data_IF_122558141447
#
_entry.id   IF_122558141447
#
_cell.length_a   1.000
_cell.length_b   1.000
_cell.length_c   1.000
_cell.angle_alpha   90.00
_cell.angle_beta   90.00
_cell.angle_gamma   90.00
#
_symmetry.space_group_name_H-M   'P 1'
#
loop_
_entity.id
_entity.type
_entity.pdbx_description
1 polymer ?
#
# COMPACT_ATOMS: atom_id res chain seq x y z
N UNK A 1 -32.17 -31.38 -15.27
CA UNK A 1 -31.01 -30.05 -15.81
C UNK A 1 -31.35 -29.11 -15.36
N UNK A 2 -31.06 -28.53 -14.30
CA UNK A 2 -31.27 -27.21 -13.95
C UNK A 2 -30.10 -27.43 -12.73
N UNK A 3 -28.99 -26.97 -12.95
CA UNK A 3 -27.88 -26.40 -11.77
C UNK A 3 -26.31 -25.89 -12.98
N UNK A 4 -26.75 -24.46 -13.41
CA UNK A 4 -25.31 -24.34 -13.79
C UNK A 4 -25.58 -22.63 -14.03
N UNK A 5 -26.41 -22.04 -13.89
CA UNK A 5 -26.63 -20.43 -14.00
C UNK A 5 -26.35 -19.42 -12.56
N UNK A 6 -26.22 -20.49 -11.20
CA UNK A 6 -25.36 -20.18 -10.17
C UNK A 6 -24.20 -19.75 -10.08
N UNK A 7 -23.46 -20.49 -10.84
CA UNK A 7 -21.89 -20.36 -10.75
C UNK A 7 -21.44 -19.03 -11.32
N UNK A 8 -22.10 -18.36 -12.11
CA UNK A 8 -22.06 -17.43 -13.00
C UNK A 8 -21.44 -15.79 -12.33
N UNK A 9 -22.43 -15.84 -11.44
CA UNK A 9 -22.66 -14.31 -10.55
C UNK A 9 -21.43 -14.25 -9.34
N UNK A 10 -21.19 -15.75 -8.85
CA UNK A 10 -19.96 -15.32 -7.86
C UNK A 10 -18.07 -15.35 -8.39
N UNK A 11 -18.61 -15.73 -9.92
CA UNK A 11 -17.13 -15.18 -10.51
C UNK A 11 -16.92 -13.77 -10.91
N UNK A 12 -18.27 -13.16 -11.44
CA UNK A 12 -18.03 -11.85 -11.73
C UNK A 12 -17.33 -10.67 -10.26
N UNK A 13 -18.59 -10.62 -9.07
CA UNK A 13 -18.38 -10.25 -8.17
C UNK A 13 -18.23 -10.82 -7.03
N UNK A 14 -16.75 -11.82 -6.39
CA UNK A 14 -17.43 -12.29 -5.07
C UNK A 14 -17.43 -11.21 -3.52
N UNK A 15 -16.67 -10.10 -3.69
CA UNK A 15 -16.38 -9.02 -2.81
C UNK A 15 -17.90 -8.69 -2.52
N UNK A 16 -18.75 -7.94 -3.90
CA UNK A 16 -20.25 -7.35 -3.82
C UNK A 16 -20.82 -8.78 -3.50
N UNK A 17 -20.91 -9.75 -3.46
CA UNK A 17 -21.62 -10.85 -3.13
C UNK A 17 -21.56 -10.95 -1.58
N UNK A 18 -20.48 -11.74 -1.04
CA UNK A 18 -19.61 -11.43 0.39
C UNK A 18 -20.76 -10.63 1.15
N UNK A 19 -20.21 -9.68 0.92
CA UNK A 19 -20.59 -7.92 1.63
C UNK A 19 -22.04 -8.02 1.26
N UNK A 20 -22.91 -7.86 0.63
CA UNK A 20 -24.13 -8.55 -0.10
C UNK A 20 -25.09 -9.01 0.75
N UNK A 21 -24.32 -10.16 1.64
CA UNK A 21 -24.77 -11.20 1.96
C UNK A 21 -24.54 -10.73 3.32
N UNK A 22 -23.46 -9.97 4.41
CA UNK A 22 -23.10 -10.23 5.88
C UNK A 22 -23.95 -8.77 5.81
N UNK A 23 -24.20 -7.54 4.92
CA UNK A 23 -24.95 -6.56 5.07
C UNK A 23 -26.87 -6.17 4.79
N UNK A 24 -26.67 -7.27 4.79
CA UNK A 24 -28.26 -8.00 4.31
C UNK A 24 -29.25 -7.13 3.11
N UNK A 25 -28.01 -6.93 1.99
CA UNK A 25 -28.78 -6.78 0.53
C UNK A 25 -28.73 -7.43 -0.47
N UNK A 26 -30.03 -7.08 -0.97
CA UNK A 26 -30.20 -8.26 -2.06
C UNK A 26 -29.50 -8.17 -3.36
N UNK A 27 -28.81 -9.02 -3.68
CA UNK A 27 -28.24 -8.79 -5.10
C UNK A 27 -28.35 -9.76 -6.13
N UNK A 28 -29.45 -10.52 -6.10
CA UNK A 28 -29.59 -11.74 -6.88
C UNK A 28 -30.59 -10.78 -8.28
N UNK A 29 -29.81 -11.14 -9.36
CA UNK A 29 -30.21 -10.55 -10.62
C UNK A 29 -30.55 -9.31 -10.95
N UNK A 30 -29.33 -8.50 -10.35
CA UNK A 30 -28.78 -7.29 -10.45
C UNK A 30 -28.34 -7.26 -12.26
N UNK A 31 -29.10 -5.89 -12.54
CA UNK A 31 -28.58 -5.60 -14.47
C UNK A 31 -27.42 -4.47 -14.00
N UNK A 32 -25.89 -4.66 -14.54
CA UNK A 32 -24.69 -4.35 -14.42
C UNK A 32 -25.07 -2.36 -14.21
N UNK A 33 -26.00 -1.62 -14.68
CA UNK A 33 -26.48 -0.74 -14.47
C UNK A 33 -26.50 -0.24 -12.91
N UNK A 34 -27.05 -1.18 -12.24
CA UNK A 34 -27.45 -0.55 -10.84
C UNK A 34 -26.48 -0.62 -10.05
N UNK A 35 -25.22 -2.03 -10.10
CA UNK A 35 -24.12 -2.19 -9.63
C UNK A 35 -23.67 -0.92 -9.00
N UNK A 36 -23.56 0.22 -9.56
CA UNK A 36 -22.82 1.41 -9.25
C UNK A 36 -23.92 1.59 -7.76
N UNK A 37 -24.89 1.55 -7.92
CA UNK A 37 -26.22 1.81 -6.91
C UNK A 37 -25.86 1.27 -5.51
N UNK A 38 -25.20 -0.13 -6.16
CA UNK A 38 -25.45 -0.69 -5.15
C UNK A 38 -24.10 -1.17 -4.13
N UNK A 39 -23.07 -0.55 -5.34
CA UNK A 39 -21.71 -0.86 -4.22
C UNK A 39 -21.84 0.33 -3.61
N UNK A 40 -22.43 1.79 -3.70
CA UNK A 40 -22.35 2.90 -3.27
C UNK A 40 -23.42 2.54 -1.73
N UNK A 41 -24.53 1.78 -2.01
CA UNK A 41 -25.29 1.38 -0.50
C UNK A 41 -24.27 0.56 0.47
N UNK A 42 -23.35 -0.59 -0.30
CA UNK A 42 -22.88 -1.22 0.91
C UNK A 42 -21.75 -0.13 1.40
N UNK A 43 -21.09 0.96 0.86
CA UNK A 43 -19.99 1.45 1.15
C UNK A 43 -20.77 2.24 2.33
N UNK A 44 -21.69 2.93 2.56
CA UNK A 44 -22.03 3.52 2.80
C UNK A 44 -22.66 2.50 4.48
N UNK A 45 -23.28 1.51 4.39
CA UNK A 45 -23.46 0.46 5.13
C UNK A 45 -22.39 0.31 5.93
N UNK A 46 -20.95 -0.29 5.16
CA UNK A 46 -20.06 -0.25 6.14
C UNK A 46 -19.14 1.12 6.75
N UNK A 47 -19.82 2.24 6.37
CA UNK A 47 -19.30 3.70 7.28
C UNK A 47 -20.30 4.13 8.02
N UNK A 48 -21.39 3.36 7.90
CA UNK A 48 -22.09 3.49 9.23
C UNK A 48 -21.90 2.46 10.51
N UNK A 49 -21.63 1.42 10.01
CA UNK A 49 -21.17 0.59 11.01
C UNK A 49 -20.04 1.03 11.78
N UNK A 50 -19.00 1.64 11.14
CA UNK A 50 -17.66 2.03 11.50
C UNK A 50 -18.23 3.31 12.44
N UNK A 51 -19.22 4.22 12.00
CA UNK A 51 -19.34 5.18 12.88
C UNK A 51 -20.04 4.60 14.49
N UNK A 52 -21.06 3.69 14.20
CA UNK A 52 -21.38 2.75 15.45
C UNK A 52 -20.35 2.46 16.14
N UNK A 53 -19.42 1.73 15.72
CA UNK A 53 -18.34 1.19 16.28
C UNK A 53 -17.27 2.13 17.10
N UNK A 54 -16.94 3.56 16.25
CA UNK A 54 -16.16 4.12 17.12
C UNK A 54 -17.30 5.12 18.08
N UNK A 55 -18.06 5.22 17.59
CA UNK A 55 -19.02 5.46 19.41
C UNK A 55 -18.96 4.45 20.25
N UNK A 56 -19.23 3.30 20.65
CA UNK A 56 -19.24 2.42 21.21
C UNK A 56 -17.83 2.39 21.90
N UNK A 57 -16.48 2.55 21.31
CA UNK A 57 -15.03 2.89 21.27
C UNK A 57 -14.86 4.08 22.64
N UNK A 58 -15.33 5.41 21.78
CA UNK A 58 -15.45 6.31 22.82
C UNK A 58 -16.07 6.37 24.12
N UNK A 59 -17.45 5.17 24.08
CA UNK A 59 -18.32 4.93 25.71
C UNK A 59 -17.03 4.58 26.12
N UNK A 60 -17.10 3.35 25.57
CA UNK A 60 -16.48 2.53 26.61
C UNK A 60 -14.69 2.95 26.95
N UNK A 61 -14.48 3.95 26.15
CA UNK A 61 -13.15 5.18 27.01
C UNK A 61 -13.44 6.08 27.80
N UNK A 62 -14.23 6.36 27.75
CA UNK A 62 -15.13 7.51 29.16
C UNK A 62 -15.65 6.35 29.87
N UNK A 63 -15.92 5.20 29.87
CA UNK A 63 -16.30 4.76 30.76
C UNK A 63 -15.04 3.86 31.58
N UNK A 64 -13.95 3.86 31.22
CA UNK A 64 -12.60 3.51 31.53
C UNK A 64 -11.92 4.47 32.58
N UNK A 65 -12.14 5.54 32.16
CA UNK A 65 -11.84 7.36 32.90
C UNK A 65 -12.51 7.76 34.51
N UNK A 66 -14.35 6.50 34.39
CA UNK A 66 -14.65 6.78 35.88
C UNK A 66 -14.77 5.18 36.56
N UNK A 67 -14.16 4.29 35.58
CA UNK A 67 -13.95 2.96 36.14
C UNK A 67 -12.48 2.81 37.23
N UNK A 68 -13.39 2.18 38.63
CA UNK A 68 -12.37 2.18 39.71
C UNK A 68 -12.17 0.51 40.12
N UNK A 69 -13.06 -0.10 39.73
CA UNK A 69 -12.85 -1.43 40.09
C UNK A 69 -12.26 -2.40 39.15
N UNK A 70 -11.68 -3.09 39.39
CA UNK A 70 -10.50 -4.07 38.97
C UNK A 70 -11.26 -4.81 37.74
N UNK A 71 -12.82 -5.18 38.03
CA UNK A 71 -13.84 -5.88 37.18
C UNK A 71 -14.54 -5.23 36.02
N UNK A 72 -14.36 -4.26 36.75
CA UNK A 72 -14.75 -3.17 34.68
C UNK A 72 -13.88 -2.83 34.32
N UNK A 73 -13.19 -2.29 34.52
CA UNK A 73 -11.54 -1.73 33.97
C UNK A 73 -11.26 -3.12 32.83
N UNK A 74 -11.53 -4.47 33.40
CA UNK A 74 -11.08 -5.77 32.68
C UNK A 74 -11.94 -5.78 31.30
N UNK A 75 -12.96 -5.45 31.86
CA UNK A 75 -14.58 -5.59 30.88
C UNK A 75 -14.62 -4.69 29.85
N UNK A 76 -13.96 -3.39 29.85
CA UNK A 76 -13.63 -2.30 29.35
C UNK A 76 -12.61 -2.78 28.58
N UNK A 77 -11.69 -3.04 29.01
CA UNK A 77 -10.47 -3.52 28.46
C UNK A 77 -10.60 -4.06 27.05
N UNK A 78 -11.37 -5.43 27.25
CA UNK A 78 -11.84 -6.35 26.83
C UNK A 78 -13.07 -5.40 25.54
N UNK A 79 -13.94 -4.37 25.76
CA UNK A 79 -14.84 -4.20 24.73
C UNK A 79 -13.67 -3.36 23.40
N UNK A 80 -12.97 -2.26 24.64
CA UNK A 80 -11.90 -1.59 23.47
C UNK A 80 -11.07 -2.39 22.56
N UNK A 81 -10.84 -3.54 23.16
CA UNK A 81 -9.95 -4.50 22.32
C UNK A 81 -10.81 -5.26 21.27
N UNK A 82 -12.07 -5.51 21.54
CA UNK A 82 -13.20 -6.20 20.14
C UNK A 82 -13.40 -5.09 19.03
N UNK A 83 -13.65 -3.94 19.77
CA UNK A 83 -14.12 -2.52 19.01
C UNK A 83 -12.80 -2.13 18.12
N UNK A 84 -11.58 -1.92 18.46
CA UNK A 84 -10.60 -2.10 17.79
C UNK A 84 -10.27 -2.77 16.56
N UNK A 85 -10.35 -4.32 17.04
CA UNK A 85 -10.56 -5.34 15.75
C UNK A 85 -11.44 -5.16 14.99
N UNK A 86 -12.71 -5.05 15.27
CA UNK A 86 -13.89 -5.05 14.41
C UNK A 86 -13.52 -3.65 13.14
N UNK A 87 -13.10 -2.64 14.22
CA UNK A 87 -13.25 -1.16 13.18
C UNK A 87 -12.07 -1.53 12.52
N UNK A 88 -10.84 -2.60 12.55
CA UNK A 88 -10.10 -2.97 11.67
C UNK A 88 -10.31 -3.92 10.50
N UNK A 89 -11.04 -4.83 10.64
CA UNK A 89 -11.95 -5.51 9.57
C UNK A 89 -12.96 -4.79 8.87
N UNK A 90 -13.49 -3.83 9.79
CA UNK A 90 -14.41 -2.72 8.98
C UNK A 90 -13.88 -2.04 8.16
N UNK A 91 -12.50 -1.41 8.11
CA UNK A 91 -11.34 -0.92 7.29
C UNK A 91 -11.34 -1.42 6.17
N UNK A 92 -10.95 -3.18 6.56
CA UNK A 92 -10.15 -3.49 5.13
C UNK A 92 -11.75 -4.36 4.57
N UNK A 93 -12.78 -4.81 4.90
CA UNK A 93 -14.17 -4.63 3.89
C UNK A 93 -14.27 -3.08 3.25
N UNK A 94 -14.09 -1.94 3.71
CA UNK A 94 -14.18 -0.74 3.13
C UNK A 94 -13.11 -0.34 1.73
N UNK A 95 -11.86 -1.25 2.38
CA UNK A 95 -10.59 -0.83 1.36
C UNK A 95 -10.71 -1.88 0.18
N UNK A 96 -11.24 -2.78 0.79
CA UNK A 96 -11.70 -4.23 -0.28
C UNK A 96 -12.46 -4.01 -1.48
N UNK A 97 -13.69 -3.07 -0.90
CA UNK A 97 -14.66 -3.12 -1.56
C UNK A 97 -14.10 -1.82 -2.64
N UNK A 98 -14.00 -0.79 -1.94
CA UNK A 98 -13.23 0.10 -2.87
C UNK A 98 -12.30 -0.36 -4.37
N UNK A 99 -11.32 -1.10 -3.53
CA UNK A 99 -11.07 -1.67 -4.97
C UNK A 99 -11.50 -2.16 -6.09
N UNK A 100 -12.28 -3.24 -5.59
CA UNK A 100 -13.17 -3.30 -6.54
C UNK A 100 -13.80 -2.71 -7.22
N UNK A 101 -14.52 -1.63 -6.49
CA UNK A 101 -14.97 -0.62 -7.90
C UNK A 101 -13.92 -0.06 -8.89
N UNK A 102 -13.11 0.09 -7.78
CA UNK A 102 -11.77 0.64 -8.99
C UNK A 102 -11.64 -0.11 -10.22
N UNK A 103 -11.05 -1.60 -9.83
CA UNK A 103 -11.19 -2.46 -11.25
C UNK A 103 -12.82 -2.94 -11.82
N UNK A 104 -13.69 -2.63 -11.42
CA UNK A 104 -14.96 -3.27 -12.43
C UNK A 104 -15.50 -1.55 -12.97
N UNK A 105 -14.76 -0.47 -12.46
CA UNK A 105 -14.76 0.75 -13.65
C UNK A 105 -13.90 1.00 -14.71
N UNK A 106 -12.74 0.17 -14.24
CA UNK A 106 -12.03 0.18 -15.26
C UNK A 106 -12.03 -0.63 -16.20
N UNK A 107 -13.34 -1.36 -16.27
CA UNK A 107 -13.77 -2.60 -17.28
C UNK A 107 -14.50 -2.32 -18.27
N UNK A 108 -15.45 -1.62 -17.57
CA UNK A 108 -16.42 -0.81 -18.21
C UNK A 108 -16.58 0.18 -19.49
N UNK A 109 -15.76 0.03 -20.28
CA UNK A 109 -15.70 -0.07 -21.67
C UNK A 109 -16.23 -1.15 -22.66
N UNK A 110 -17.04 -0.86 -23.31
CA UNK A 110 -18.28 -1.82 -23.97
C UNK A 110 -17.53 -2.48 -25.18
N UNK A 111 -16.58 -3.59 -24.96
CA UNK A 111 -16.40 -4.60 -26.03
C UNK A 111 -16.82 -4.58 -26.67
N UNK A 112 -17.05 -3.87 -27.91
CA UNK A 112 -18.28 -4.26 -29.20
C UNK A 112 -17.11 -3.70 -30.85
N UNK A 113 -16.94 -4.91 -31.19
CA UNK A 113 -16.24 -5.38 -32.32
C UNK A 113 -16.50 -4.18 -33.14
N UNK A 114 -15.63 -3.53 -34.69
CA UNK A 114 -15.71 -2.84 -35.53
C UNK A 114 -16.53 -3.25 -36.40
N UNK A 115 -17.31 -2.12 -36.20
CA UNK A 115 -18.26 -2.05 -37.71
C UNK A 115 -18.12 -0.63 -38.41
N UNK A 116 -17.53 -0.56 -39.39
CA UNK A 116 -17.40 0.95 -40.31
C UNK A 116 -18.45 1.95 -40.45
N UNK A 117 -18.37 3.29 -40.35
CA UNK A 117 -19.39 4.03 -41.14
C UNK A 117 -19.21 5.61 -40.66
N UNK A 118 -19.01 6.15 -41.26
CA UNK A 118 -18.63 7.96 -40.93
C UNK A 118 -19.21 8.72 -40.46
N UNK A 119 -17.99 9.69 -40.42
CA UNK A 119 -18.09 11.24 -39.62
C UNK A 119 -19.51 12.25 -40.15
N UNK A 120 -19.27 13.13 -39.77
CA UNK A 120 -19.03 13.90 -39.25
C UNK A 120 -19.26 15.50 -38.00
N UNK A 121 -18.32 15.95 -37.53
CA UNK A 121 -18.63 17.41 -37.22
C UNK A 121 -19.13 17.95 -35.78
N UNK A 122 -18.80 18.19 -34.98
CA UNK A 122 -18.13 19.56 -34.37
C UNK A 122 -17.12 19.70 -33.68
N UNK A 123 -16.10 20.00 -33.04
CA UNK A 123 -15.33 20.58 -32.14
C UNK A 123 -15.60 22.29 -31.43
N UNK A 124 -15.11 22.59 -30.38
CA UNK A 124 -14.15 23.04 -30.48
C UNK A 124 -13.11 23.22 -29.61
N UNK A 125 -11.56 23.54 -30.13
CA UNK A 125 -10.41 23.59 -29.63
C UNK A 125 -10.52 23.95 -27.97
N UNK A 126 -9.32 23.19 -27.22
CA UNK A 126 -8.19 23.67 -26.27
C UNK A 126 -7.23 22.81 -26.16
N UNK A 127 -6.02 23.06 -26.98
CA UNK A 127 -4.49 22.49 -27.13
C UNK A 127 -4.09 21.99 -25.98
N UNK A 128 -3.66 20.43 -25.61
CA UNK A 128 -2.74 20.59 -25.37
C UNK A 128 -1.81 19.55 -26.29
N UNK A 129 -0.70 19.40 -26.20
CA UNK A 129 0.52 18.59 -26.92
C UNK A 129 0.09 17.02 -26.55
N UNK A 130 -0.15 16.03 -27.98
CA UNK A 130 0.21 14.62 -27.87
C UNK A 130 1.70 14.88 -28.35
N UNK A 131 2.47 14.71 -27.32
CA UNK A 131 3.63 13.50 -27.11
C UNK A 131 3.16 12.35 -27.14
N UNK A 132 3.39 11.27 -28.19
CA UNK A 132 3.33 10.20 -28.17
C UNK A 132 3.89 9.30 -26.50
N UNK A 133 3.14 8.85 -25.86
CA UNK A 133 3.33 7.08 -25.81
C UNK A 133 2.06 6.00 -25.34
N UNK A 134 1.77 5.27 -26.17
CA UNK A 134 0.81 4.32 -25.81
C UNK A 134 0.90 3.69 -24.51
N UNK A 135 1.00 4.08 -23.44
CA UNK A 135 1.25 2.80 -22.12
C UNK A 135 -0.02 3.29 -20.97
N UNK A 136 -0.63 1.96 -21.15
CA UNK A 136 -1.66 1.53 -20.32
C UNK A 136 -0.82 2.30 -18.67
N UNK A 137 -1.60 3.61 -18.42
CA UNK A 137 -1.29 4.21 -17.12
C UNK A 137 -1.69 3.45 -16.55
N UNK A 138 -1.36 3.10 -15.22
CA UNK A 138 -1.85 2.43 -13.81
C UNK A 138 -2.52 2.99 -12.90
N UNK A 139 -3.61 2.77 -13.31
CA UNK A 139 -4.58 3.86 -12.56
C UNK A 139 -3.94 4.40 -11.26
N UNK A 140 -3.26 3.66 -10.35
CA UNK A 140 -2.49 4.44 -9.25
C UNK A 140 -1.82 4.96 -9.66
N UNK A 141 -0.84 4.88 -11.05
CA UNK A 141 0.30 5.91 -11.21
C UNK A 141 -0.41 7.61 -11.11
N UNK A 142 -1.55 7.08 -12.21
CA UNK A 142 -2.35 8.59 -12.39
C UNK A 142 -2.86 8.82 -11.15
N UNK A 143 -3.25 8.20 -10.34
CA UNK A 143 -3.53 8.77 -8.83
C UNK A 143 -2.82 9.29 -7.96
N UNK A 144 -1.31 9.00 -7.74
CA UNK A 144 -0.11 9.61 -7.15
C UNK A 144 0.50 11.10 -7.90
N UNK A 145 0.45 10.87 -9.60
CA UNK A 145 0.38 12.03 -9.89
C UNK A 145 -0.56 13.24 -9.86
N UNK A 146 -1.49 13.02 -9.78
CA UNK A 146 -3.06 13.85 -9.33
C UNK A 146 -2.56 14.36 -7.48
N UNK A 147 -2.40 13.02 -6.93
CA UNK A 147 -2.05 13.96 -5.51
C UNK A 147 -0.60 14.58 -5.02
N UNK A 148 0.46 14.11 -6.12
CA UNK A 148 1.69 15.11 -6.14
C UNK A 148 1.07 16.54 -6.82
N UNK A 149 0.87 16.59 -7.58
CA UNK A 149 0.11 18.24 -8.43
C UNK A 149 -0.65 18.99 -7.15
N UNK A 150 -1.80 18.12 -6.27
CA UNK A 150 -1.89 18.79 -5.42
C UNK A 150 -1.47 19.65 -4.49
N UNK A 151 -0.09 18.41 -4.05
CA UNK A 151 0.43 18.84 -2.69
C UNK A 151 1.93 20.21 -3.64
N UNK A 152 2.07 19.96 -4.72
CA UNK A 152 2.39 21.43 -5.43
C UNK A 152 1.60 22.41 -5.32
N UNK A 153 0.41 22.59 -5.02
CA UNK A 153 -0.43 23.73 -5.35
C UNK A 153 -0.47 24.18 -3.96
N UNK A 154 -0.58 23.24 -3.07
CA UNK A 154 -0.13 23.61 -1.43
C UNK A 154 0.91 24.46 -1.19
N UNK A 155 1.79 23.71 -1.49
CA UNK A 155 3.43 24.33 -1.54
C UNK A 155 3.59 25.85 -1.80
N UNK A 156 2.95 25.57 -3.07
CA UNK A 156 2.50 27.27 -3.89
C UNK A 156 2.11 28.12 -2.93
N UNK A 157 0.57 27.78 -2.99
CA UNK A 157 -0.26 28.80 -2.06
C UNK A 157 0.42 29.13 -0.43
N UNK A 158 0.60 28.08 0.33
CA UNK A 158 1.85 28.51 1.31
C UNK A 158 3.27 29.31 0.97
N UNK A 159 3.70 28.99 0.14
CA UNK A 159 4.70 30.41 -0.48
C UNK A 159 4.30 31.81 -0.36
N UNK A 160 3.00 32.06 -1.35
CA UNK A 160 1.93 32.85 -1.87
C UNK A 160 2.34 33.78 -0.60
N UNK A 161 1.32 32.69 0.57
CA UNK A 161 0.89 33.15 2.16
C UNK A 161 2.20 33.94 2.76
N UNK A 162 2.89 33.45 2.70
CA UNK A 162 4.19 33.69 3.37
C UNK A 162 4.85 34.75 2.69
N UNK A 163 4.65 35.15 1.19
CA UNK A 163 5.26 36.33 0.53
C UNK A 163 4.36 37.33 0.75
N UNK A 164 3.10 37.21 0.77
CA UNK A 164 2.10 38.29 0.85
C UNK A 164 2.23 38.68 2.75
N UNK A 165 2.50 37.71 3.54
CA UNK A 165 2.02 38.41 5.09
C UNK A 165 3.91 39.12 5.51
N UNK A 166 4.57 38.62 4.31
CA UNK A 166 6.20 39.04 4.98
C UNK A 166 6.39 40.82 3.92
N UNK A 167 5.55 40.59 3.34
CA UNK A 167 5.56 41.90 2.20
C UNK A 167 4.81 43.57 2.72
N UNK A 168 3.54 42.84 3.45
CA UNK A 168 3.17 44.24 3.84
C UNK A 168 3.26 44.87 5.16
N UNK A 169 3.31 45.98 5.09
CA UNK A 169 3.28 46.89 6.65
C UNK A 169 2.39 47.18 7.93
N UNK A 170 1.46 45.86 7.43
CA UNK A 170 1.13 44.94 8.73
C UNK A 170 1.63 43.55 9.10
N UNK A 171 2.41 43.24 9.53
CA UNK A 171 3.10 41.56 10.32
C UNK A 171 3.29 41.74 11.42
N UNK A 172 1.34 41.83 11.17
CA UNK A 172 1.00 41.41 12.64
C UNK A 172 0.37 40.18 12.64
N UNK A 173 -0.14 39.19 11.96
CA UNK A 173 -0.32 37.53 11.75
C UNK A 173 0.95 36.85 12.09
N UNK A 174 1.33 37.20 12.96
CA UNK A 174 2.53 35.97 13.18
C UNK A 174 2.20 34.37 13.60
N UNK A 175 0.81 34.25 13.99
CA UNK A 175 0.12 32.85 14.05
C UNK A 175 0.10 32.39 12.57
N UNK A 176 -0.69 32.93 11.53
CA UNK A 176 -0.95 32.62 10.29
C UNK A 176 0.69 32.66 9.36
N UNK A 177 1.66 33.44 9.68
CA UNK A 177 2.79 32.96 9.48
C UNK A 177 3.63 31.75 9.64
N UNK A 178 3.40 31.15 11.12
CA UNK A 178 3.25 30.43 11.53
C UNK A 178 3.17 28.81 11.09
N UNK A 179 1.62 28.86 10.88
CA UNK A 179 0.76 28.16 9.86
C UNK A 179 1.24 27.78 8.75
N UNK A 180 1.39 28.75 7.62
CA UNK A 180 1.86 29.13 6.60
C UNK A 180 3.01 28.48 6.42
N UNK A 181 3.96 28.31 7.43
CA UNK A 181 5.26 27.98 7.35
C UNK A 181 5.58 26.38 7.69
N UNK A 182 4.41 25.67 8.51
CA UNK A 182 3.62 24.35 8.64
C UNK A 182 3.53 23.68 7.66
N UNK A 183 2.83 24.37 6.78
CA UNK A 183 1.85 23.50 5.99
C UNK A 183 2.93 23.84 4.70
N UNK A 184 4.39 24.65 4.60
CA UNK A 184 5.32 24.37 3.30
C UNK A 184 6.14 23.67 4.06
N UNK A 185 6.42 23.26 4.89
CA UNK A 185 7.64 22.16 5.68
C UNK A 185 6.73 20.62 5.45
N UNK A 186 5.23 20.84 5.64
CA UNK A 186 4.37 19.15 5.26
C UNK A 186 4.53 19.08 4.00
N UNK A 187 4.01 20.07 2.91
CA UNK A 187 3.76 20.36 1.69
C UNK A 187 4.93 19.25 0.90
N UNK A 188 6.26 20.02 1.44
CA UNK A 188 7.39 19.64 1.25
C UNK A 188 7.62 18.06 1.67
N UNK A 189 7.70 17.78 2.38
CA UNK A 189 8.10 16.09 3.11
C UNK A 189 7.02 15.41 1.89
N UNK A 190 6.01 15.56 1.93
CA UNK A 190 5.13 14.61 0.73
C UNK A 190 5.04 14.83 -0.53
N UNK A 191 5.83 16.12 -1.01
CA UNK A 191 6.21 15.99 -2.45
C UNK A 191 7.00 14.89 -2.77
N UNK A 192 8.25 14.93 -1.33
CA UNK A 192 9.32 14.09 -1.84
C UNK A 192 8.77 12.46 -1.48
N UNK A 193 8.18 12.13 -0.69
CA UNK A 193 7.13 10.81 -0.71
C UNK A 193 6.55 10.20 -1.96
N UNK A 194 5.69 11.31 -2.26
CA UNK A 194 5.06 10.95 -3.48
C UNK A 194 5.74 10.46 -4.83
N UNK A 195 6.59 11.31 -4.67
CA UNK A 195 7.74 11.38 -5.81
C UNK A 195 8.82 10.11 -5.81
N UNK A 196 8.82 9.94 -4.48
CA UNK A 196 9.89 8.54 -4.33
C UNK A 196 8.65 7.12 -4.68
N UNK A 197 7.29 7.54 -3.96
CA UNK A 197 6.21 6.57 -4.45
C UNK A 197 6.34 6.32 -6.02
N UNK A 198 6.00 7.54 -7.27
CA UNK A 198 6.28 7.61 -8.44
C UNK A 198 6.95 6.96 -9.03
N UNK A 199 8.24 7.20 -8.33
CA UNK A 199 9.69 6.39 -9.02
C UNK A 199 9.94 4.98 -8.84
N UNK A 200 9.42 4.71 -7.88
CA UNK A 200 9.70 3.24 -6.94
C UNK A 200 8.21 2.59 -8.06
N UNK A 201 7.12 3.07 -7.92
CA UNK A 201 6.25 2.47 -9.23
C UNK A 201 6.55 2.21 -10.20
N UNK A 202 6.74 3.40 -11.20
CA UNK A 202 7.63 3.20 -12.57
C UNK A 202 8.70 2.37 -12.45
N UNK A 203 9.63 1.82 -11.91
CA UNK A 203 10.85 1.71 -12.00
C UNK A 203 10.12 -0.32 -11.99
N UNK A 204 9.08 -0.39 -11.00
CA UNK A 204 8.18 -1.59 -11.05
C UNK A 204 6.87 -1.73 -12.14
N UNK A 205 7.19 -0.92 -12.67
CA UNK A 205 6.53 -1.01 -14.39
C UNK A 205 7.46 -1.32 -15.07
N UNK A 206 8.70 -0.60 -15.32
CA UNK A 206 9.90 -0.89 -16.24
C UNK A 206 9.89 -2.50 -15.85
N UNK A 207 10.13 -2.89 -14.91
CA UNK A 207 10.70 -4.28 -14.89
C UNK A 207 9.73 -5.72 -15.26
N UNK A 208 8.25 -4.48 -14.73
CA UNK A 208 7.36 -6.18 -15.31
C UNK A 208 7.24 -5.39 -17.58
N UNK A 209 7.73 -4.50 -17.64
CA UNK A 209 7.86 -4.23 -19.17
C UNK A 209 9.21 -5.18 -20.15
N UNK A 210 9.99 -5.34 -19.10
CA UNK A 210 11.19 -6.28 -19.28
C UNK A 210 10.93 -7.68 -19.97
N UNK A 211 9.92 -8.02 -18.75
CA UNK A 211 9.54 -9.65 -19.09
C UNK A 211 8.35 -9.52 -20.05
N UNK A 212 7.40 -8.76 -20.54
CA UNK A 212 6.57 -8.82 -21.30
C UNK A 212 6.81 -8.52 -22.83
N UNK A 213 8.32 -7.63 -22.95
CA UNK A 213 8.29 -7.76 -24.27
C UNK A 213 9.56 -9.26 -24.83
N UNK A 214 9.54 -10.14 -24.28
CA UNK A 214 10.10 -11.11 -24.73
C UNK A 214 9.26 -12.85 -25.15
N UNK A 215 7.23 -12.48 -24.52
CA UNK A 215 6.58 -13.23 -24.79
C UNK A 215 6.23 -13.07 -26.83
N UNK A 216 6.56 -12.38 -27.65
CA UNK A 216 6.21 -12.58 -28.80
C UNK A 216 7.47 -12.84 -29.93
N UNK A 217 8.26 -13.49 -29.73
CA UNK A 217 9.04 -14.21 -30.33
C UNK A 217 9.50 -16.03 -29.90
N UNK A 218 8.41 -17.26 -29.96
CA UNK A 218 8.64 -18.46 -30.00
C UNK A 218 7.91 -19.02 -30.45
N UNK A 219 8.19 -19.17 -32.01
CA UNK A 219 7.62 -20.30 -33.21
C UNK A 219 8.55 -21.38 -33.25
N UNK A 220 8.26 -22.38 -32.29
CA UNK A 220 8.94 -24.15 -32.71
C UNK A 220 9.65 -24.25 -31.46
N UNK A 221 8.34 -25.35 -30.60
CA UNK A 221 8.46 -26.35 -30.23
C UNK A 221 9.29 -27.07 -29.51
N UNK A 222 9.87 -26.76 -27.84
CA UNK A 222 10.09 -27.59 -27.20
C UNK A 222 10.12 -27.25 -25.91
N UNK A 223 9.29 -28.80 -25.48
CA UNK A 223 8.92 -28.35 -23.65
C UNK A 223 10.13 -28.28 -22.72
N UNK A 224 10.32 -26.93 -22.50
CA UNK A 224 11.20 -26.68 -21.28
C UNK A 224 10.21 -26.16 -20.50
N UNK A 225 9.78 -26.69 -19.07
CA UNK A 225 9.85 -26.18 -18.27
C UNK A 225 10.92 -25.68 -17.09
N UNK A 226 10.54 -24.03 -17.72
CA UNK A 226 11.62 -23.40 -17.14
C UNK A 226 10.71 -21.88 -16.04
N UNK A 227 10.17 -22.53 -14.90
CA UNK A 227 9.77 -21.88 -13.77
C UNK A 227 10.68 -20.77 -13.43
N UNK A 228 10.24 -19.80 -13.51
CA UNK A 228 10.70 -18.45 -12.73
C UNK A 228 12.51 -18.29 -11.95
N UNK A 229 13.23 -17.06 -13.08
CA UNK A 229 13.94 -16.94 -12.22
C UNK A 229 14.08 -15.12 -12.55
N UNK A 230 14.06 -14.14 -11.29
CA UNK A 230 14.52 -12.73 -11.70
C UNK A 230 16.03 -12.89 -12.31
N UNK A 231 16.76 -12.09 -12.56
CA UNK A 231 17.44 -11.63 -14.00
C UNK A 231 18.61 -12.49 -12.78
N UNK A 232 19.48 -13.72 -13.19
CA UNK A 232 20.59 -14.30 -12.50
C UNK A 232 21.54 -13.23 -12.09
N UNK A 233 21.62 -12.32 -12.85
CA UNK A 233 22.95 -11.30 -12.16
C UNK A 233 22.28 -10.12 -11.52
N UNK A 234 20.89 -10.11 -11.43
CA UNK A 234 19.93 -9.60 -10.23
C UNK A 234 20.02 -10.24 -8.87
N UNK A 235 20.06 -11.38 -9.39
CA UNK A 235 19.74 -12.84 -7.74
C UNK A 235 21.06 -12.97 -7.16
N UNK A 236 22.39 -13.05 -8.05
CA UNK A 236 23.98 -12.78 -7.91
C UNK A 236 24.04 -11.72 -7.11
N UNK A 237 23.78 -10.56 -7.76
CA UNK A 237 24.24 -9.17 -6.62
C UNK A 237 23.41 -9.19 -5.70
N UNK A 238 22.12 -9.30 -5.58
CA UNK A 238 21.62 -9.55 -4.36
C UNK A 238 22.10 -10.45 -3.16
N UNK A 239 22.73 -11.65 -3.40
CA UNK A 239 23.63 -12.77 -2.58
C UNK A 239 24.63 -12.20 -2.22
N UNK A 240 25.36 -11.53 -3.10
CA UNK A 240 26.87 -10.98 -3.01
C UNK A 240 26.35 -10.09 -2.05
N UNK A 241 25.60 -9.38 -2.06
CA UNK A 241 25.32 -8.22 -0.88
C UNK A 241 24.99 -8.77 0.27
N UNK A 242 23.97 -9.33 0.32
CA UNK A 242 23.87 -10.52 1.31
C UNK A 242 24.75 -11.07 2.29
N UNK A 243 25.80 -11.84 1.80
CA UNK A 243 27.21 -11.78 1.74
C UNK A 243 27.71 -11.35 2.48
N UNK A 244 28.32 -10.20 2.07
CA UNK A 244 28.88 -8.77 2.51
C UNK A 244 28.27 -8.49 3.74
N UNK A 245 27.15 -8.58 3.94
CA UNK A 245 26.33 -8.03 5.48
C UNK A 245 26.59 -9.42 6.24
N UNK A 246 26.11 -10.66 5.86
CA UNK A 246 26.66 -11.82 6.99
C UNK A 246 28.20 -11.74 7.48
N UNK A 247 29.36 -11.31 6.45
CA UNK A 247 30.20 -11.69 6.51
C UNK A 247 30.46 -10.69 7.65
N UNK A 248 30.17 -9.28 7.70
CA UNK A 248 30.35 -8.20 8.64
C UNK A 248 29.93 -8.54 10.02
N UNK A 249 28.51 -8.80 10.16
CA UNK A 249 28.08 -9.73 11.28
C UNK A 249 28.67 -10.74 11.84
N UNK A 250 29.27 -11.56 11.33
CA UNK A 250 29.78 -12.54 11.59
C UNK A 250 31.60 -11.78 12.30
N UNK A 251 32.08 -11.13 12.25
CA UNK A 251 33.48 -10.28 11.80
C UNK A 251 33.16 -9.64 13.46
N UNK A 252 31.81 -8.73 13.48
CA UNK A 252 31.47 -7.95 14.37
C UNK A 252 31.09 -8.31 15.56
N UNK A 253 30.80 -9.96 15.36
CA UNK A 253 30.86 -10.85 16.42
C UNK A 253 31.79 -11.19 17.24
N UNK A 254 33.02 -11.86 15.99
CA UNK A 254 34.57 -12.28 16.52
C UNK A 254 35.01 -11.01 17.48
N UNK A 255 34.73 -9.77 17.25
CA UNK A 255 35.10 -8.70 17.96
C UNK A 255 34.74 -8.20 19.27
N UNK A 256 33.83 -8.57 19.19
CA UNK A 256 32.66 -8.90 20.64
C UNK A 256 32.97 -9.48 21.58
N UNK A 257 33.44 -10.84 21.04
CA UNK A 257 34.16 -12.15 21.77
C UNK A 257 35.75 -12.00 22.01
N UNK A 258 36.03 -10.94 21.76
CA UNK A 258 37.67 -10.56 21.42
C UNK A 258 37.30 -9.75 23.10
N UNK A 259 37.31 -8.42 22.56
CA UNK A 259 36.42 -7.63 23.91
C UNK A 259 36.45 -8.17 24.91
N UNK A 260 35.08 -8.79 25.19
CA UNK A 260 34.44 -9.72 26.22
C UNK A 260 35.01 -10.64 26.72
N UNK A 261 36.63 -11.45 25.94
CA UNK A 261 37.18 -12.54 26.87
C UNK A 261 38.26 -11.37 27.80
N UNK A 262 38.80 -10.59 27.13
CA UNK A 262 39.65 -9.48 27.44
C UNK A 262 39.09 -8.48 28.96
N UNK A 263 37.87 -8.24 28.87
CA UNK A 263 37.37 -7.96 30.15
C UNK A 263 37.16 -8.68 31.31
N UNK A 264 36.99 -7.82 32.43
CA UNK A 264 36.98 -8.34 34.22
C UNK A 264 35.59 -9.10 34.07
N UNK A 265 36.18 -9.95 34.34
CA UNK A 265 35.31 -11.64 34.45
C UNK A 265 33.95 -11.62 35.59
N UNK A 266 33.60 -10.55 35.16
CA UNK A 266 31.72 -10.36 35.83
C UNK A 266 30.72 -11.27 35.50
N UNK A 267 29.86 -11.65 35.65
CA UNK A 267 28.22 -12.64 35.55
C UNK A 267 27.98 -12.67 34.41
N UNK A 268 27.75 -11.04 34.57
CA UNK A 268 27.52 -10.48 33.34
C UNK A 268 28.10 -10.61 31.60
N UNK A 269 29.72 -10.32 31.79
CA UNK A 269 30.15 -10.46 30.72
C UNK A 269 30.13 -11.86 30.45
N UNK A 270 29.83 -12.73 31.10
CA UNK A 270 29.96 -14.24 31.39
C UNK A 270 28.70 -14.80 30.33
N UNK A 271 27.71 -14.29 30.49
CA UNK A 271 26.26 -14.61 29.99
C UNK A 271 26.48 -14.11 28.87
N UNK A 272 26.93 -12.64 28.35
CA UNK A 272 26.85 -11.95 27.18
C UNK A 272 27.97 -12.84 25.90
N UNK A 273 29.30 -13.84 26.67
CA UNK A 273 30.16 -14.17 25.68
C UNK A 273 29.62 -15.37 25.63
N UNK A 274 28.68 -16.39 26.53
CA UNK A 274 28.02 -17.54 26.48
C UNK A 274 26.46 -17.23 24.95
N UNK A 275 26.28 -15.99 24.42
CA UNK A 275 25.47 -15.86 24.12
C UNK A 275 25.84 -15.38 22.28
N UNK A 276 26.82 -14.35 22.44
CA UNK A 276 27.41 -13.95 21.22
C UNK A 276 28.29 -15.24 20.58
N UNK A 277 28.85 -16.08 21.33
CA UNK A 277 29.12 -17.41 21.00
C UNK A 277 28.41 -18.54 20.06
N UNK A 278 27.26 -18.31 20.65
CA UNK A 278 26.01 -19.40 20.36
C UNK A 278 25.58 -18.49 19.22
N UNK A 279 25.48 -17.17 19.03
CA UNK A 279 25.22 -16.15 17.80
C UNK A 279 25.70 -16.71 16.74
N UNK A 280 27.40 -16.30 16.99
CA UNK A 280 28.72 -16.41 15.69
C UNK A 280 28.82 -17.81 15.62
N UNK A 281 28.45 -19.02 16.47
CA UNK A 281 28.60 -20.36 15.74
C UNK A 281 26.93 -20.52 14.64
N UNK A 282 26.13 -20.12 14.94
CA UNK A 282 24.72 -20.16 14.20
C UNK A 282 25.06 -19.53 12.78
N UNK A 283 25.59 -18.30 12.82
CA UNK A 283 26.08 -17.69 11.51
C UNK A 283 27.04 -18.02 10.94
N UNK A 284 27.77 -18.71 11.54
CA UNK A 284 29.29 -19.28 10.68
C UNK A 284 29.00 -20.92 10.24
N UNK A 285 27.72 -21.06 10.62
CA UNK A 285 27.16 -22.77 9.80
C UNK A 285 26.34 -21.93 8.73
N UNK A 286 25.56 -21.28 9.34
CA UNK A 286 24.85 -20.42 7.99
C UNK A 286 25.67 -20.34 6.74
N UNK A 287 26.98 -19.17 6.71
CA UNK A 287 27.51 -19.00 5.88
C UNK A 287 28.39 -20.45 5.29
N UNK A 288 29.15 -21.04 5.66
CA UNK A 288 29.62 -22.60 5.28
C UNK A 288 28.44 -23.25 4.61
N UNK A 289 27.35 -22.94 5.09
CA UNK A 289 26.28 -24.11 3.85
C UNK A 289 25.90 -22.98 2.89
N UNK A 290 25.92 -21.96 3.00
CA UNK A 290 25.25 -21.22 2.19
C UNK A 290 26.97 -21.20 0.68
N UNK A 291 27.98 -21.12 1.36
CA UNK A 291 29.47 -20.97 0.65
C UNK A 291 29.45 -22.63 -0.26
N UNK A 292 28.77 -23.76 0.34
CA UNK A 292 28.87 -25.02 -0.22
C UNK A 292 28.02 -25.66 -1.11
N UNK A 293 26.58 -24.69 -1.45
CA UNK A 293 25.23 -24.51 -1.90
C UNK A 293 25.53 -23.58 -3.25
N UNK A 294 26.34 -22.69 -3.38
CA UNK A 294 27.05 -21.99 -4.61
C UNK A 294 28.16 -22.19 -4.87
#
# INVERSE_FOLDING_TARGET
MADSYYQGDYIRHPVLYELSHKYGLQTENLPDSLLPCKLEELKEAIRREIRKELKIKEGAEKLREVATDRKSLSHVATIVKNSNSKLAELKNELSELESQIILTQGQSAPSTPPTNGDTPVSSPLASHPRTQDGFSQDPRLTNLEKQLNIELKVKEGAENMIRSITGGPHSRDKKLLAEAQQMLQDSRVKIEYLRMRILKMKNNLNNKQHMSTMEISAVNGEVTSRELEQPLEERIEELRHRLRIEAAVVDGAKNAIRFLQNGNKDKTEKKALSEVRLFNTCNEYTILVWQKVF
#
